data_IF_859306823758
#
_entry.id   IF_859306823758
#
_cell.length_a   1.000
_cell.length_b   1.000
_cell.length_c   1.000
_cell.angle_alpha   90.00
_cell.angle_beta   90.00
_cell.angle_gamma   90.00
#
_symmetry.space_group_name_H-M   'P 1'
#
loop_
_entity.id
_entity.type
_entity.pdbx_description
1 polymer ?
#
# COMPACT_ATOMS: atom_id res chain seq x y z
N UNK A 1 13.15 -1.95 -11.59
CA UNK A 1 14.38 -2.73 -11.13
C UNK A 1 13.49 -3.55 -10.04
N UNK A 2 13.54 -4.67 -9.89
CA UNK A 2 12.93 -5.71 -8.57
C UNK A 2 13.74 -5.84 -7.48
N UNK A 3 13.36 -5.08 -6.42
CA UNK A 3 14.47 -4.79 -5.35
C UNK A 3 14.38 -6.14 -4.94
N UNK A 4 15.68 -6.28 -4.01
CA UNK A 4 16.42 -7.75 -3.17
C UNK A 4 15.25 -8.19 -2.54
N UNK A 5 14.16 -7.28 -2.01
CA UNK A 5 13.11 -7.39 -1.01
C UNK A 5 12.15 -8.67 -1.92
N UNK A 6 11.66 -8.18 -3.05
CA UNK A 6 10.90 -8.99 -3.62
C UNK A 6 11.65 -10.13 -4.25
N UNK A 7 12.46 -10.35 -5.07
CA UNK A 7 13.02 -11.66 -4.56
C UNK A 7 12.96 -12.55 -3.56
N UNK A 8 13.48 -12.10 -2.62
CA UNK A 8 12.84 -12.87 -1.40
C UNK A 8 11.95 -13.44 -0.77
N UNK A 9 10.98 -12.78 -1.19
CA UNK A 9 9.15 -12.65 -0.86
C UNK A 9 9.04 -13.91 -1.86
N UNK A 10 9.33 -13.96 -3.02
CA UNK A 10 9.42 -15.05 -4.46
C UNK A 10 9.73 -16.41 -4.13
N UNK A 11 11.38 -16.02 -3.50
CA UNK A 11 11.79 -17.26 -2.89
C UNK A 11 11.11 -17.52 -2.02
N UNK A 12 10.71 -17.22 -0.74
CA UNK A 12 10.14 -17.89 0.24
C UNK A 12 8.62 -18.16 -0.11
N UNK A 13 7.70 -17.73 -0.92
CA UNK A 13 6.98 -18.04 -1.16
C UNK A 13 6.64 -19.79 -2.52
N UNK A 14 8.06 -20.03 -2.91
CA UNK A 14 8.17 -21.11 -4.02
C UNK A 14 7.85 -22.43 -2.87
N UNK A 15 8.54 -22.74 -1.53
CA UNK A 15 8.53 -23.79 -0.75
C UNK A 15 7.02 -23.97 0.10
N UNK A 16 6.28 -22.67 0.29
CA UNK A 16 5.05 -22.97 0.55
C UNK A 16 3.95 -23.64 -0.16
N UNK A 17 4.49 -23.23 -1.52
CA UNK A 17 3.52 -23.47 -2.72
C UNK A 17 3.62 -25.53 -3.24
N UNK A 18 4.95 -25.87 -2.91
CA UNK A 18 5.42 -27.35 -2.68
C UNK A 18 5.05 -28.11 -1.80
N UNK A 19 5.61 -27.29 -0.38
CA UNK A 19 5.77 -28.24 0.93
C UNK A 19 4.39 -28.30 1.82
N UNK A 20 3.63 -26.86 1.85
CA UNK A 20 3.35 -26.41 2.68
C UNK A 20 1.42 -25.95 1.95
N UNK A 21 1.55 -26.78 1.44
CA UNK A 21 0.05 -26.03 0.59
C UNK A 21 -1.35 -26.42 1.47
N UNK A 22 -1.12 -27.72 2.23
CA UNK A 22 -2.17 -27.92 2.95
C UNK A 22 -2.45 -27.21 4.32
N UNK A 23 -1.25 -26.15 3.93
CA UNK A 23 -1.80 -25.16 5.89
C UNK A 23 -2.51 -23.93 5.00
N UNK A 24 -2.48 -24.13 3.68
CA UNK A 24 -3.24 -22.47 3.53
C UNK A 24 -4.72 -22.71 2.86
N UNK A 25 -5.74 -22.87 3.68
CA UNK A 25 -7.27 -22.89 3.39
C UNK A 25 -7.39 -22.50 2.17
N UNK A 26 -7.05 -21.93 1.36
CA UNK A 26 -7.67 -21.66 -0.04
C UNK A 26 -6.99 -22.07 -1.04
N UNK A 27 -7.47 -22.08 -2.16
CA UNK A 27 -6.66 -22.29 -3.72
C UNK A 27 -6.03 -20.70 -3.77
N UNK A 28 -4.26 -20.79 -3.73
CA UNK A 28 -3.78 -20.24 -4.10
C UNK A 28 -4.06 -19.00 -5.45
N UNK A 29 -4.47 -20.08 -6.33
CA UNK A 29 -4.72 -19.56 -7.69
C UNK A 29 -6.35 -19.09 -7.70
N UNK A 30 -7.57 -19.78 -6.45
CA UNK A 30 -8.67 -19.54 -6.79
C UNK A 30 -9.21 -18.04 -6.69
N UNK A 31 -8.22 -17.28 -6.25
CA UNK A 31 -9.00 -15.96 -6.39
C UNK A 31 -8.22 -14.74 -7.29
N UNK A 32 -7.74 -15.65 -8.39
CA UNK A 32 -6.89 -14.68 -9.29
C UNK A 32 -8.02 -13.65 -10.72
N UNK A 33 -9.04 -14.30 -10.51
CA UNK A 33 -10.40 -13.90 -11.90
C UNK A 33 -11.20 -13.18 -10.66
N UNK A 34 -11.75 -12.32 -11.82
CA UNK A 34 -12.91 -11.13 -11.52
C UNK A 34 -13.95 -12.28 -11.19
N UNK A 35 -14.70 -11.93 -9.46
CA UNK A 35 -16.09 -12.44 -9.73
C UNK A 35 -17.06 -11.03 -9.17
N UNK A 36 -18.32 -11.51 -8.71
CA UNK A 36 -19.40 -10.65 -9.17
C UNK A 36 -19.74 -9.89 -9.96
N UNK A 37 -20.72 -9.06 -9.55
CA UNK A 37 -21.21 -7.67 -10.65
C UNK A 37 -20.85 -6.35 -10.03
N UNK A 38 -20.79 -5.18 -11.20
CA UNK A 38 -19.35 -4.27 -11.07
C UNK A 38 -20.47 -3.26 -9.94
N UNK A 39 -21.65 -3.55 -9.52
CA UNK A 39 -22.38 -2.54 -8.88
C UNK A 39 -21.88 -2.88 -7.33
N UNK A 40 -21.90 -3.95 -7.27
CA UNK A 40 -21.42 -4.92 -6.40
C UNK A 40 -20.10 -4.67 -5.89
N UNK A 41 -18.77 -4.28 -6.81
CA UNK A 41 -17.80 -4.34 -6.36
C UNK A 41 -17.60 -2.57 -5.88
N UNK A 42 -18.33 -1.98 -6.74
CA UNK A 42 -18.44 -0.60 -6.50
C UNK A 42 -18.71 -0.51 -5.13
N UNK A 43 -19.81 -1.44 -4.48
CA UNK A 43 -20.54 -0.98 -3.13
C UNK A 43 -19.28 -1.56 -2.14
N UNK A 44 -18.93 -2.41 -2.76
CA UNK A 44 -18.02 -2.89 -1.68
C UNK A 44 -16.45 -2.03 -1.75
N UNK A 45 -15.83 -1.51 -3.03
CA UNK A 45 -15.12 -0.39 -2.58
C UNK A 45 -14.99 0.71 -2.12
N UNK A 46 -16.47 1.43 -1.80
CA UNK A 46 -16.23 3.01 -1.20
C UNK A 46 -15.87 2.79 0.28
N UNK A 47 -15.23 1.93 0.95
CA UNK A 47 -14.51 2.29 2.77
C UNK A 47 -13.29 2.61 1.67
N UNK A 48 -12.33 1.89 1.11
CA UNK A 48 -11.28 2.19 0.96
C UNK A 48 -10.74 3.96 0.16
N UNK A 49 -11.94 4.44 -0.29
CA UNK A 49 -11.96 5.99 -0.57
C UNK A 49 -12.68 6.78 0.46
N UNK A 50 -13.65 6.34 0.96
CA UNK A 50 -14.03 7.01 1.99
C UNK A 50 -13.33 7.33 3.28
N UNK A 51 -12.08 5.93 3.44
CA UNK A 51 -11.32 6.30 4.32
C UNK A 51 -9.93 6.99 4.23
N UNK A 52 -9.44 6.28 2.61
CA UNK A 52 -8.22 6.86 2.16
C UNK A 52 -8.14 8.35 1.59
N UNK A 53 -9.23 8.84 1.26
CA UNK A 53 -9.07 10.40 0.97
C UNK A 53 -9.39 11.49 1.99
N UNK A 54 -10.01 11.49 2.52
CA UNK A 54 -10.24 12.64 3.99
C UNK A 54 -8.54 11.87 4.77
N UNK A 55 -8.25 10.81 5.35
CA UNK A 55 -7.18 10.64 5.74
C UNK A 55 -5.91 11.16 4.56
N UNK A 56 -5.72 11.24 3.46
CA UNK A 56 -4.98 11.72 2.81
C UNK A 56 -4.72 13.16 2.67
N UNK A 57 -5.63 13.94 2.74
CA UNK A 57 -6.28 15.13 2.76
C UNK A 57 -5.74 15.72 3.80
N UNK A 58 -5.68 15.47 5.07
CA UNK A 58 -5.45 15.83 6.32
C UNK A 58 -4.37 15.53 6.49
N UNK A 59 -3.80 14.34 5.99
CA UNK A 59 -1.99 14.11 5.91
C UNK A 59 -1.63 15.43 4.74
N UNK A 60 -1.66 15.74 3.81
CA UNK A 60 -1.38 16.68 2.80
C UNK A 60 -1.05 18.32 3.88
N UNK A 61 -2.76 18.70 4.52
CA UNK A 61 -2.70 20.04 4.62
C UNK A 61 -1.83 19.79 6.26
N UNK A 62 -1.54 19.32 6.55
CA UNK A 62 -0.89 18.99 8.14
C UNK A 62 0.35 19.06 8.11
N UNK A 63 0.83 18.50 6.92
CA UNK A 63 2.31 18.22 6.61
C UNK A 63 2.46 19.41 6.07
N UNK A 64 2.46 20.44 5.57
CA UNK A 64 2.25 21.48 4.50
C UNK A 64 2.53 20.95 2.95
N UNK A 65 2.60 21.63 2.07
CA UNK A 65 3.05 21.09 0.63
C UNK A 65 3.55 20.20 0.80
N UNK A 66 3.84 18.55 0.58
CA UNK A 66 4.94 17.69 0.99
C UNK A 66 6.29 18.38 -0.23
N UNK A 67 7.55 18.65 0.21
CA UNK A 67 8.59 19.34 -0.66
C UNK A 67 8.76 18.02 -1.89
N UNK A 68 7.74 18.47 -2.97
CA UNK A 68 8.14 17.61 -4.14
C UNK A 68 8.84 18.64 -4.32
N UNK A 69 10.49 18.02 -4.19
CA UNK A 69 11.66 18.51 -4.81
C UNK A 69 11.81 19.67 -5.05
N UNK A 70 12.20 20.69 -3.75
CA UNK A 70 12.63 21.69 -4.08
C UNK A 70 14.12 21.69 -4.42
N UNK A 71 14.25 21.66 -6.33
CA UNK A 71 15.52 22.20 -6.57
C UNK A 71 15.99 23.67 -6.70
N UNK A 72 16.47 23.50 -5.63
CA UNK A 72 17.14 25.09 -5.45
C UNK A 72 18.77 25.30 -5.99
N UNK A 73 18.71 26.02 -7.26
CA UNK A 73 19.97 26.07 -7.59
C UNK A 73 20.35 27.45 -6.52
N UNK A 74 21.43 26.84 -5.58
CA UNK A 74 22.53 28.13 -5.21
C UNK A 74 22.90 28.61 -6.61
N UNK A 75 22.26 30.08 -6.73
CA UNK A 75 23.00 30.50 -7.30
C UNK A 75 24.52 31.01 -7.84
N UNK A 76 25.21 31.45 -6.11
CA UNK A 76 26.11 31.20 -6.22
C UNK A 76 27.43 30.74 -5.70
N UNK A 77 27.66 29.43 -5.36
CA UNK A 77 28.51 28.32 -5.10
C UNK A 77 28.85 27.26 -6.73
N UNK A 78 28.08 26.87 -7.52
CA UNK A 78 28.00 26.02 -8.24
C UNK A 78 28.10 24.45 -7.62
N UNK A 79 27.71 24.40 -6.50
CA UNK A 79 27.40 23.39 -6.05
C UNK A 79 26.78 22.72 -5.95
N UNK A 80 26.26 21.21 -5.23
CA UNK A 80 25.54 20.00 -5.72
C UNK A 80 23.61 20.08 -5.18
N UNK A 81 23.23 20.04 -5.73
CA UNK A 81 21.92 19.85 -5.19
C UNK A 81 21.79 19.06 -4.35
N UNK A 82 21.32 19.55 -3.37
CA UNK A 82 20.91 18.48 -2.37
C UNK A 82 18.96 18.10 -2.25
N UNK A 83 18.66 17.22 -3.13
CA UNK A 83 17.42 16.61 -3.17
C UNK A 83 16.86 16.46 -1.85
N UNK A 84 16.39 16.84 -1.10
CA UNK A 84 15.76 15.63 0.08
C UNK A 84 14.66 15.43 -0.74
N UNK A 85 14.35 14.30 -0.85
CA UNK A 85 13.10 13.31 -1.17
C UNK A 85 12.27 13.18 -0.25
N UNK A 86 10.72 12.83 -0.67
CA UNK A 86 9.79 12.65 0.59
C UNK A 86 10.16 11.94 1.47
N UNK A 87 11.43 10.91 1.58
CA UNK A 87 12.13 10.36 2.50
C UNK A 87 12.94 10.90 3.65
N UNK A 88 13.03 12.46 3.71
CA UNK A 88 13.88 12.48 4.57
C UNK A 88 15.72 12.11 4.35
N UNK A 89 15.49 11.45 3.51
CA UNK A 89 16.77 11.42 2.29
C UNK A 89 17.52 12.70 1.89
N UNK A 90 18.32 12.88 2.59
CA UNK A 90 19.10 14.10 1.03
C UNK A 90 20.33 13.54 0.16
N UNK A 91 19.71 13.41 -1.12
CA UNK A 91 20.15 12.52 -1.60
C UNK A 91 21.06 13.78 -2.63
N UNK A 92 22.31 13.60 -2.50
CA UNK A 92 22.88 14.44 -3.41
C UNK A 92 23.04 14.10 -4.80
N UNK A 93 22.30 15.34 -5.44
CA UNK A 93 22.43 14.86 -7.12
C UNK A 93 23.99 15.47 -7.27
N UNK A 94 24.56 14.16 -7.82
CA UNK A 94 26.08 14.55 -8.27
C UNK A 94 25.83 15.09 -9.94
N UNK A 95 26.81 15.91 -9.97
CA UNK A 95 26.82 16.87 -11.44
C UNK A 95 26.86 15.62 -12.31
N UNK A 96 25.71 15.51 -13.05
CA UNK A 96 25.43 14.90 -14.42
C UNK A 96 24.85 13.50 -14.20
N UNK A 97 24.34 13.38 -13.03
CA UNK A 97 22.93 12.19 -12.36
C UNK A 97 21.51 12.78 -13.13
N UNK A 98 21.14 12.79 -14.30
CA UNK A 98 19.56 13.22 -14.23
C UNK A 98 19.06 12.97 -13.15
N UNK A 99 17.99 13.70 -12.38
CA UNK A 99 17.06 13.61 -11.67
C UNK A 99 15.86 12.69 -12.18
N UNK A 100 16.20 11.32 -11.19
CA UNK A 100 15.05 10.41 -10.95
C UNK A 100 13.96 10.74 -11.94
N UNK A 101 13.19 10.16 -12.82
CA UNK A 101 12.32 10.73 -13.34
C UNK A 101 10.81 10.58 -12.29
N UNK A 102 10.13 11.47 -12.33
CA UNK A 102 9.08 11.60 -11.54
C UNK A 102 8.31 10.13 -11.79
N UNK A 103 7.82 9.59 -10.75
CA UNK A 103 7.06 8.78 -11.04
C UNK A 103 6.22 8.78 -11.94
N UNK A 104 6.12 8.55 -13.26
CA UNK A 104 5.30 8.48 -14.39
C UNK A 104 3.80 7.86 -14.10
N UNK A 105 2.97 8.39 -14.49
CA UNK A 105 1.64 7.43 -14.22
C UNK A 105 1.78 5.82 -14.31
N UNK A 106 2.40 5.19 -15.28
CA UNK A 106 2.70 3.83 -15.31
C UNK A 106 3.01 3.62 -14.24
N UNK A 107 4.03 4.12 -13.86
CA UNK A 107 5.23 3.30 -12.45
C UNK A 107 4.56 3.35 -11.32
N UNK A 108 3.18 4.69 -11.15
CA UNK A 108 2.51 4.57 -10.09
C UNK A 108 1.10 3.51 -10.59
N UNK A 109 0.62 3.25 -11.57
CA UNK A 109 0.25 1.77 -11.80
C UNK A 109 0.59 0.23 -11.21
N UNK A 110 1.52 0.71 -11.79
CA UNK A 110 2.60 -0.50 -12.00
C UNK A 110 2.98 -1.04 -10.33
N UNK A 111 3.25 0.01 -9.77
CA UNK A 111 3.49 0.20 -8.27
C UNK A 111 1.92 -0.89 -7.46
N UNK A 112 1.11 -0.22 -7.47
CA UNK A 112 -0.21 -0.93 -7.31
C UNK A 112 -0.72 -2.06 -7.53
N UNK A 113 -0.16 -2.64 -9.00
CA UNK A 113 -0.40 -3.84 -9.28
C UNK A 113 0.68 -4.57 -8.77
N UNK A 114 1.79 -4.44 -8.65
CA UNK A 114 2.90 -5.32 -8.05
C UNK A 114 2.35 -5.23 -6.59
N UNK A 115 1.93 -4.68 -6.04
CA UNK A 115 1.83 -4.35 -4.27
C UNK A 115 0.87 -5.36 -3.97
N UNK A 116 -0.14 -5.41 -4.81
CA UNK A 116 -1.51 -6.19 -4.41
C UNK A 116 -1.04 -7.79 -4.72
N UNK A 117 0.17 -8.30 -5.60
CA UNK A 117 1.02 -9.52 -6.08
C UNK A 117 1.85 -9.79 -4.93
N UNK A 118 2.55 -8.74 -4.56
CA UNK A 118 3.39 -9.10 -3.23
C UNK A 118 2.78 -9.74 -2.13
N UNK A 119 1.99 -8.49 -1.70
CA UNK A 119 1.15 -8.54 -0.30
C UNK A 119 0.26 -9.66 -0.14
N UNK A 120 -0.71 -9.37 -1.24
CA UNK A 120 -2.08 -10.45 -0.83
C UNK A 120 -1.78 -11.70 -1.91
N UNK A 121 -0.93 -12.04 -2.49
CA UNK A 121 -0.89 -13.56 -3.12
C UNK A 121 0.66 -14.14 -3.04
N UNK A 122 1.34 -12.98 -2.75
CA UNK A 122 2.33 -13.76 -2.03
C UNK A 122 2.75 -13.86 -0.83
N UNK A 123 2.77 -13.21 -0.07
CA UNK A 123 3.34 -12.71 1.61
C UNK A 123 2.27 -13.42 2.28
N UNK A 124 0.99 -13.21 2.05
CA UNK A 124 0.03 -13.86 2.50
C UNK A 124 0.05 -15.65 2.93
N UNK A 125 0.07 -16.07 1.84
CA UNK A 125 0.17 -17.73 1.97
C UNK A 125 1.59 -18.28 3.13
N UNK A 126 2.96 -17.68 2.50
CA UNK A 126 3.83 -17.15 3.75
C UNK A 126 3.77 -16.56 5.04
N UNK A 127 2.76 -15.84 5.30
CA UNK A 127 3.01 -15.36 6.80
C UNK A 127 1.56 -16.79 7.36
N UNK A 128 0.69 -16.89 6.78
CA UNK A 128 -0.08 -18.21 7.03
C UNK A 128 0.63 -19.19 7.72
N UNK A 129 1.68 -19.90 6.93
CA UNK A 129 2.50 -21.18 7.19
C UNK A 129 3.47 -20.89 8.49
N UNK A 130 3.82 -19.50 8.27
CA UNK A 130 4.86 -18.82 9.91
C UNK A 130 4.01 -18.70 10.88
N UNK A 131 2.73 -18.31 11.08
CA UNK A 131 2.08 -18.13 11.88
C UNK A 131 1.30 -19.00 12.51
N UNK A 132 0.82 -20.32 11.37
CA UNK A 132 0.99 -21.78 12.09
C UNK A 132 1.96 -22.36 12.81
N UNK A 133 3.39 -21.92 12.41
CA UNK A 133 4.53 -22.87 13.37
C UNK A 133 4.44 -22.28 14.59
N UNK A 134 4.27 -20.56 14.65
CA UNK A 134 4.55 -19.81 15.72
C UNK A 134 3.46 -20.18 16.32
N UNK A 135 2.31 -20.84 16.57
CA UNK A 135 1.22 -20.71 17.08
C UNK A 135 1.07 -21.99 17.75
N UNK A 136 1.94 -23.21 17.29
CA UNK A 136 2.43 -24.37 17.41
C UNK A 136 3.25 -23.80 18.79
N UNK A 137 4.72 -23.82 18.06
CA UNK A 137 5.67 -22.96 19.25
C UNK A 137 5.13 -22.42 20.74
N UNK A 138 4.13 -21.42 20.48
CA UNK A 138 3.83 -20.81 21.21
C UNK A 138 2.44 -21.54 22.10
N UNK A 139 2.16 -22.41 21.85
CA UNK A 139 1.03 -23.39 22.82
C UNK A 139 -0.30 -22.94 22.37
N UNK A 140 -0.48 -22.10 20.90
CA UNK A 140 -2.10 -21.20 20.74
C UNK A 140 -2.16 -19.79 21.60
N UNK A 141 -0.88 -19.04 21.77
CA UNK A 141 -1.21 -18.12 22.25
C UNK A 141 -1.66 -17.14 21.09
N UNK A 142 -1.13 -16.98 20.16
CA UNK A 142 -1.48 -16.27 18.91
C UNK A 142 -2.73 -16.21 18.47
N UNK A 143 -3.53 -17.76 18.39
CA UNK A 143 -5.05 -17.81 18.17
C UNK A 143 -5.65 -17.35 19.15
N UNK A 144 -5.22 -17.21 20.57
CA UNK A 144 -5.93 -16.43 21.59
C UNK A 144 -5.98 -15.06 21.73
N UNK A 145 -4.63 -14.41 21.29
CA UNK A 145 -4.53 -13.06 20.92
C UNK A 145 -5.36 -12.54 19.66
N UNK A 146 -5.72 -13.30 18.96
CA UNK A 146 -6.13 -12.57 17.86
C UNK A 146 -8.21 -12.90 18.39
N UNK A 147 -8.11 -13.94 19.13
CA UNK A 147 -9.78 -13.97 18.72
C UNK A 147 -10.41 -13.29 20.07
N UNK A 148 -9.31 -12.71 21.09
CA UNK A 148 -10.02 -12.04 22.27
C UNK A 148 -9.81 -10.56 22.08
N UNK A 149 -8.74 -10.22 20.77
CA UNK A 149 -8.11 -8.89 21.28
C UNK A 149 -8.35 -8.37 19.59
N UNK A 150 -7.51 -9.18 18.86
CA UNK A 150 -6.97 -8.51 17.29
C UNK A 150 -8.43 -8.23 16.63
N UNK A 151 -8.52 -9.47 16.53
CA UNK A 151 -10.12 -10.24 15.75
C UNK A 151 -11.10 -8.92 16.34
N UNK A 152 -12.05 -9.13 17.42
CA UNK A 152 -12.87 -7.61 17.84
C UNK A 152 -12.33 -6.62 17.24
N UNK A 153 -11.46 -5.98 17.66
CA UNK A 153 -10.82 -3.97 16.74
C UNK A 153 -10.97 -4.57 15.23
N UNK A 154 -10.44 -5.06 14.72
CA UNK A 154 -10.56 -5.23 13.25
C UNK A 154 -12.18 -5.33 12.87
N UNK A 155 -12.62 -5.97 13.34
CA UNK A 155 -14.25 -5.99 13.16
C UNK A 155 -14.93 -4.79 13.42
N UNK A 156 -14.55 -4.39 14.76
CA UNK A 156 -15.16 -3.12 14.76
C UNK A 156 -14.41 -2.23 14.00
N UNK A 157 -13.08 -1.71 13.34
CA UNK A 157 -12.73 -1.08 12.58
C UNK A 157 -13.18 -1.61 11.07
N UNK A 158 -13.29 -2.31 10.52
CA UNK A 158 -14.09 -2.78 9.57
C UNK A 158 -15.79 -2.38 9.19
N UNK A 159 -16.05 -1.94 10.78
CA UNK A 159 -17.79 -1.72 10.90
C UNK A 159 -18.47 -3.72 10.44
N UNK A 160 -17.82 -4.65 10.83
CA UNK A 160 -18.45 -6.32 9.87
C UNK A 160 -17.93 -6.43 8.94
N UNK A 161 -17.63 -5.85 8.21
CA UNK A 161 -17.56 -6.03 6.42
C UNK A 161 -16.55 -7.21 6.17
N UNK A 162 -15.80 -8.04 7.45
CA UNK A 162 -14.70 -8.35 7.07
C UNK A 162 -15.14 -10.01 8.64
N UNK A 163 -16.47 -10.07 9.09
CA UNK A 163 -16.68 -10.48 9.86
C UNK A 163 -16.29 -12.12 9.70
N UNK A 164 -16.94 -12.68 8.20
CA UNK A 164 -17.20 -13.51 7.87
C UNK A 164 -15.47 -14.33 7.53
N UNK A 165 -15.05 -13.76 6.89
CA UNK A 165 -13.12 -14.27 7.01
C UNK A 165 -12.68 -13.79 8.16
N UNK A 166 -12.44 -13.13 9.12
CA UNK A 166 -11.96 -12.89 9.74
C UNK A 166 -12.70 -14.16 11.25
N UNK A 167 -13.60 -14.64 11.48
CA UNK A 167 -14.41 -15.51 12.41
C UNK A 167 -14.67 -16.98 11.44
N UNK A 168 -14.31 -16.90 10.13
CA UNK A 168 -14.49 -17.85 9.22
C UNK A 168 -14.15 -19.82 10.09
N UNK A 169 -14.86 -20.40 10.33
CA UNK A 169 -14.51 -21.62 11.02
C UNK A 169 -13.28 -22.41 10.84
N UNK A 170 -12.87 -22.47 12.02
CA UNK A 170 -11.43 -23.59 12.26
C UNK A 170 -9.91 -22.82 11.84
N UNK A 171 -10.38 -21.85 10.98
CA UNK A 171 -9.05 -21.11 10.08
C UNK A 171 -8.83 -19.59 10.03
N UNK A 172 -9.91 -19.67 10.09
CA UNK A 172 -10.46 -17.87 9.94
C UNK A 172 -9.47 -16.84 11.27
N UNK A 173 -9.24 -17.44 12.04
CA UNK A 173 -8.31 -16.58 12.97
C UNK A 173 -7.11 -16.79 12.49
N UNK A 174 -6.52 -17.45 11.47
CA UNK A 174 -5.13 -17.52 11.39
C UNK A 174 -5.28 -16.93 9.81
N UNK A 175 -6.24 -16.93 8.75
CA UNK A 175 -6.60 -16.34 8.04
C UNK A 175 -6.46 -14.59 8.19
N UNK A 176 -7.54 -14.33 9.17
CA UNK A 176 -7.17 -13.08 9.78
C UNK A 176 -6.06 -12.27 10.87
N UNK A 177 -5.52 -13.38 11.45
CA UNK A 177 -4.15 -12.62 11.42
C UNK A 177 -3.44 -12.19 10.76
N UNK A 178 -2.80 -13.02 9.72
CA UNK A 178 -2.07 -12.97 8.41
C UNK A 178 -2.56 -11.79 7.98
N UNK A 179 -3.73 -11.73 7.60
CA UNK A 179 -4.23 -10.13 6.87
C UNK A 179 -4.25 -8.80 7.71
N UNK A 180 -4.18 -8.93 9.09
CA UNK A 180 -3.88 -7.81 9.84
C UNK A 180 -2.37 -7.58 9.37
N UNK A 181 -1.27 -8.40 9.74
CA UNK A 181 0.21 -8.14 9.72
C UNK A 181 0.55 -7.93 8.21
N UNK A 182 0.27 -8.36 7.30
CA UNK A 182 0.25 -8.19 5.88
C UNK A 182 0.02 -6.61 5.56
N UNK A 183 -0.99 -6.27 6.06
CA UNK A 183 -1.66 -5.06 5.76
C UNK A 183 -1.10 -3.87 6.82
N UNK A 184 -0.28 -4.90 7.80
CA UNK A 184 0.67 -4.09 8.94
C UNK A 184 1.72 -3.04 8.40
N UNK A 185 2.42 -3.73 7.02
CA UNK A 185 3.66 -3.41 6.22
C UNK A 185 2.89 -1.96 5.58
N UNK A 186 2.37 -0.79 6.27
CA UNK A 186 2.15 0.52 6.10
C UNK A 186 3.32 1.18 5.84
N UNK A 187 3.87 1.97 4.42
CA UNK A 187 5.44 2.41 4.52
C UNK A 187 5.66 3.80 5.38
N UNK A 188 5.92 3.43 6.20
CA UNK A 188 7.32 4.27 7.40
C UNK A 188 7.82 5.57 6.31
N UNK A 189 8.26 5.41 4.89
CA UNK A 189 8.43 5.96 4.44
C UNK A 189 8.58 7.35 3.58
N UNK A 190 6.97 7.25 3.46
CA UNK A 190 6.86 8.42 2.79
C UNK A 190 6.24 9.59 3.25
N UNK A 191 6.05 9.49 4.70
CA UNK A 191 5.22 10.82 5.58
C UNK A 191 6.14 11.09 6.94
N UNK A 192 7.37 10.12 7.36
CA UNK A 192 8.34 10.58 8.55
C UNK A 192 7.46 10.32 9.54
N UNK A 193 5.80 9.78 9.43
CA UNK A 193 5.33 9.37 11.25
C UNK A 193 4.53 8.30 11.25
N UNK A 194 5.79 7.51 11.22
CA UNK A 194 5.12 6.08 11.57
C UNK A 194 3.90 5.36 11.80
N UNK A 195 3.24 6.21 13.11
CA UNK A 195 2.38 5.60 13.48
C UNK A 195 1.12 6.18 12.75
N UNK A 196 0.81 7.63 12.78
CA UNK A 196 -0.02 8.45 11.86
C UNK A 196 -0.42 7.88 10.62
N UNK A 197 0.65 7.43 9.82
CA UNK A 197 -0.03 6.90 8.33
C UNK A 197 -0.46 5.37 8.26
N UNK A 198 0.18 4.33 9.55
CA UNK A 198 -0.12 3.39 9.61
C UNK A 198 -1.59 3.44 10.15
N UNK A 199 -2.07 3.72 10.87
CA UNK A 199 -4.19 4.30 11.43
C UNK A 199 -4.29 4.26 10.26
N UNK A 200 -4.34 5.21 9.75
CA UNK A 200 -4.60 5.90 8.96
C UNK A 200 -4.90 4.77 7.31
N UNK A 201 -4.36 4.56 6.40
CA UNK A 201 -3.86 3.68 5.80
C UNK A 201 -4.14 2.40 5.86
N UNK A 202 -4.12 1.89 7.03
CA UNK A 202 -4.34 0.39 7.43
C UNK A 202 -6.12 -0.29 6.78
N UNK A 203 -6.90 0.32 7.35
CA UNK A 203 -8.14 -0.02 7.12
C UNK A 203 -8.52 0.25 5.27
N UNK A 204 -7.78 1.00 5.22
CA UNK A 204 -7.57 0.83 3.24
C UNK A 204 -7.42 -0.41 2.43
N UNK A 205 -5.88 -0.88 3.31
CA UNK A 205 -5.23 -2.30 2.63
C UNK A 205 -6.16 -3.68 3.24
N UNK A 206 -7.20 -3.08 4.61
CA UNK A 206 -7.78 -4.31 4.87
C UNK A 206 -9.26 -4.45 4.29
N UNK A 207 -9.79 -3.60 3.87
CA UNK A 207 -10.92 -3.76 2.44
C UNK A 207 -10.18 -3.94 1.07
N UNK A 208 -9.02 -3.75 0.97
CA UNK A 208 -8.70 -4.68 -0.52
C UNK A 208 -8.43 -6.00 -0.11
N UNK A 209 -7.80 -6.86 0.98
CA UNK A 209 -8.55 -8.02 1.25
C UNK A 209 -9.77 -8.83 0.87
N UNK A 210 -10.35 -8.05 1.53
CA UNK A 210 -12.48 -8.31 1.44
C UNK A 210 -11.99 -7.80 0.06
N UNK A 211 -12.11 -7.37 -0.63
CA UNK A 211 -12.24 -7.29 -2.04
C UNK A 211 -11.37 -8.45 -2.81
N UNK A 212 -10.45 -8.92 -2.47
CA UNK A 212 -9.51 -10.16 -2.84
C UNK A 212 -10.72 -11.46 -2.69
N UNK A 213 -10.87 -11.54 -1.03
CA UNK A 213 -11.39 -12.96 -0.99
C UNK A 213 -12.98 -12.81 -1.49
N UNK A 214 -14.03 -11.58 -1.77
CA UNK A 214 -15.35 -11.98 -2.36
C UNK A 214 -15.19 -11.48 -3.81
N UNK A 215 -14.42 -10.83 -4.59
CA UNK A 215 -14.40 -10.54 -6.56
C UNK A 215 -13.16 -10.80 -6.87
N UNK A 216 -12.15 -11.10 -6.06
CA UNK A 216 -10.30 -11.64 -6.68
C UNK A 216 -9.87 -10.75 -6.42
N UNK A 217 -8.77 -10.88 -6.71
CA UNK A 217 -6.96 -10.40 -6.66
C UNK A 217 -7.11 -9.49 -7.84
N UNK A 218 -7.96 -9.64 -9.17
CA UNK A 218 -7.92 -8.48 -10.32
C UNK A 218 -9.02 -7.27 -10.07
N UNK A 219 -9.86 -7.40 -9.02
CA UNK A 219 -10.78 -6.67 -8.64
C UNK A 219 -9.86 -5.91 -7.55
N UNK A 220 -9.12 -6.51 -6.86
CA UNK A 220 -8.52 -5.47 -5.84
C UNK A 220 -7.63 -4.30 -6.21
N UNK A 221 -6.71 -4.95 -7.69
CA UNK A 221 -5.57 -4.58 -7.96
C UNK A 221 -5.84 -3.58 -8.90
N UNK A 222 -7.13 -3.76 -9.74
CA UNK A 222 -7.75 -2.39 -10.19
C UNK A 222 -8.33 -1.28 -9.52
N UNK A 223 -8.85 -1.83 -7.98
CA UNK A 223 -9.44 -0.21 -7.54
C UNK A 223 -8.07 0.36 -6.87
N UNK A 224 -7.21 -0.89 -5.91
CA UNK A 224 -5.80 0.05 -5.69
C UNK A 224 -5.33 0.82 -7.08
N UNK A 225 -5.31 0.25 -7.97
CA UNK A 225 -5.03 1.50 -9.02
C UNK A 225 -5.53 2.75 -9.03
N UNK A 226 -7.00 2.76 -8.87
CA UNK A 226 -7.99 3.78 -9.17
C UNK A 226 -7.61 4.58 -7.79
N UNK A 227 -7.57 3.56 -6.26
CA UNK A 227 -7.30 5.00 -5.41
C UNK A 227 -5.88 5.30 -5.56
N UNK A 228 -4.80 4.78 -6.03
CA UNK A 228 -3.22 5.37 -5.87
C UNK A 228 -3.61 6.95 -6.94
N UNK A 229 -4.45 6.68 -8.57
CA UNK A 229 -4.29 7.15 -9.28
C UNK A 229 -5.26 8.71 -8.56
N UNK A 230 -6.45 8.45 -7.53
CA UNK A 230 -7.24 9.66 -7.08
C UNK A 230 -6.37 10.54 -6.32
N UNK A 231 -5.41 9.91 -5.23
CA UNK A 231 -3.76 10.16 -4.62
C UNK A 231 -3.13 10.82 -5.06
N UNK A 232 -2.86 10.67 -6.21
CA UNK A 232 -1.90 11.12 -7.43
C UNK A 232 -2.55 12.59 -7.92
N UNK A 233 -3.77 12.65 -8.34
CA UNK A 233 -4.60 13.98 -8.73
C UNK A 233 -4.78 14.55 -7.69
N UNK A 234 -4.87 14.48 -6.80
CA UNK A 234 -5.34 15.28 -5.47
C UNK A 234 -3.89 15.77 -4.77
N UNK A 235 -2.97 14.97 -5.04
CA UNK A 235 -1.68 15.31 -4.33
C UNK A 235 -1.24 16.66 -5.39
N UNK A 236 -1.42 16.45 -7.02
CA UNK A 236 -1.24 17.20 -8.42
C UNK A 236 -1.69 18.36 -8.16
N UNK A 237 -3.06 18.53 -7.45
CA UNK A 237 -3.82 19.65 -7.50
C UNK A 237 -3.21 20.23 -6.50
N UNK A 238 -2.69 19.92 -5.13
CA UNK A 238 -2.45 21.07 -4.12
C UNK A 238 -0.80 21.39 -4.07
N UNK A 239 -0.38 20.65 -4.83
CA UNK A 239 1.29 21.23 -5.35
C UNK A 239 1.06 22.09 -6.31
N UNK A 240 0.04 22.80 -6.91
CA UNK A 240 0.03 23.65 -7.75
C UNK A 240 0.91 23.35 -9.14
N UNK A 241 1.35 22.47 -9.22
CA UNK A 241 1.72 21.01 -10.93
C UNK A 241 1.33 21.52 -11.78
N UNK A 242 -0.18 21.65 -11.45
CA UNK A 242 -0.64 22.42 -13.05
C UNK A 242 -1.10 23.74 -13.01
N UNK A 243 0.39 24.52 -13.05
CA UNK A 243 0.40 25.57 -13.59
C UNK A 243 0.54 25.06 -14.93
N UNK A 244 -0.76 25.48 -15.83
CA UNK A 244 -0.29 25.60 -17.36
C UNK A 244 0.63 26.58 -17.44
N UNK A 245 2.31 26.01 -18.04
CA UNK A 245 2.95 26.63 -18.68
C UNK A 245 2.53 27.21 -19.49
N UNK A 246 1.73 28.68 -19.63
CA UNK A 246 1.70 28.89 -21.07
C UNK A 246 2.74 29.14 -21.74
N UNK A 247 3.55 28.67 -22.47
CA UNK A 247 3.91 28.67 -23.22
C UNK A 247 3.83 30.17 -24.11
N UNK A 248 4.59 31.03 -23.99
CA UNK A 248 3.84 32.63 -24.45
C UNK A 248 4.44 33.90 -23.91
N UNK A 249 5.12 33.72 -22.43
CA UNK A 249 5.65 34.59 -21.53
C UNK A 249 6.84 34.60 -21.57
N UNK A 250 7.80 35.67 -22.99
CA UNK A 250 9.08 35.64 -22.49
C UNK A 250 9.53 36.58 -21.57
N UNK A 251 10.32 36.24 -20.39
CA UNK A 251 10.81 37.05 -19.64
C UNK A 251 11.18 38.09 -20.09
N UNK A 252 10.52 39.36 -19.77
CA UNK A 252 11.06 41.03 -20.27
C UNK A 252 12.69 40.91 -19.51
N UNK A 253 13.33 41.06 -19.92
CA UNK A 253 14.82 41.82 -19.23
C UNK A 253 14.13 42.58 -18.35
N UNK A 254 14.05 42.95 -17.05
CA UNK A 254 14.53 44.08 -16.41
C UNK A 254 15.62 44.83 -16.71
N UNK A 255 15.45 45.76 -16.92
CA UNK A 255 17.00 46.73 -17.50
C UNK A 255 18.08 46.87 -16.50
#
# INVERSE_FOLDING_TARGET
MFSKRVFLVALSFLPVLIFWRSLVPFNIFGYWFWHGTFPQVLASSWPIFAWGIPAFIIMISKLGPTPIYRIGLDRYTGQQLLIVDNEGFARIVLPGEEPSPMLGLGQILWLGIGEEIIYRWMTLPVIIVLLSALNFLLSGLLAWLYLHILGPIIDFVTFGSLHSILFHNGWGWLVGMAVILVSGNALPRVYGRLYASWLVFWPVKLYLFLLMFQYGLFVAMLVHMLFEFLLFLISSFNSGYIQFRVSGLRPTKLV
#
